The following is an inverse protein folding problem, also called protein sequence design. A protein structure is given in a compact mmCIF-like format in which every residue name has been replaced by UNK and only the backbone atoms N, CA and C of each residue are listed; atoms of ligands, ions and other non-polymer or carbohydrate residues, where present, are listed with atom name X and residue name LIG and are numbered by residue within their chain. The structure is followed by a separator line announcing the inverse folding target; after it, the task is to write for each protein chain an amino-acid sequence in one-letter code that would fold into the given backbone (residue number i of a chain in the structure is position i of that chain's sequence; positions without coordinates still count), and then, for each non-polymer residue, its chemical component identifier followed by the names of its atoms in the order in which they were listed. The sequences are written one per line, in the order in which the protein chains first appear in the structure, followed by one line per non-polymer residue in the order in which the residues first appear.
data_IF_013184409889
#
_entry.id   IF_013184409889
#
_cell.length_a   1.000
_cell.length_b   1.000
_cell.length_c   1.000
_cell.angle_alpha   90.00
_cell.angle_beta   90.00
_cell.angle_gamma   90.00
#
_symmetry.space_group_name_H-M   'P 1'
#
loop_
_entity.id
_entity.type
_entity.pdbx_description
1 polymer ?
#
# COMPACT_ATOMS: atom_id res chain seq x y z
N UNK A 1 27.09 -8.60 15.58
CA UNK A 1 25.96 -7.64 15.80
C UNK A 1 25.29 -8.01 14.81
N UNK A 2 25.36 -7.63 13.38
CA UNK A 2 25.14 -7.79 12.00
C UNK A 2 24.68 -9.06 11.59
N UNK A 3 25.75 -10.16 12.17
CA UNK A 3 25.04 -11.29 11.71
C UNK A 3 24.00 -12.00 12.30
N UNK A 4 23.89 -11.31 13.76
CA UNK A 4 22.53 -12.10 14.49
C UNK A 4 21.64 -11.08 14.14
N UNK A 5 21.26 -9.79 13.59
CA UNK A 5 20.43 -9.09 12.92
C UNK A 5 20.04 -9.90 11.95
N UNK A 6 20.81 -10.23 11.20
CA UNK A 6 20.38 -10.94 9.92
C UNK A 6 19.59 -11.93 9.42
N UNK A 7 20.06 -12.71 10.92
CA UNK A 7 19.55 -14.20 11.10
C UNK A 7 17.87 -13.79 11.38
N UNK A 8 18.11 -12.94 12.75
CA UNK A 8 16.28 -13.01 13.44
C UNK A 8 15.45 -12.29 11.93
N UNK A 9 15.82 -11.25 10.90
CA UNK A 9 15.20 -10.77 10.14
C UNK A 9 14.78 -11.21 9.43
N UNK A 10 16.19 -12.23 9.06
CA UNK A 10 15.57 -14.00 8.19
C UNK A 10 14.63 -14.45 8.11
N UNK A 11 14.95 -15.37 9.68
CA UNK A 11 13.56 -15.59 10.09
C UNK A 11 12.53 -15.47 10.29
N UNK A 12 12.08 -14.10 10.72
CA UNK A 12 11.01 -13.72 10.68
C UNK A 12 10.25 -13.31 9.28
N UNK A 13 11.00 -13.14 8.48
CA UNK A 13 10.42 -13.28 6.81
C UNK A 13 9.92 -14.23 6.41
N UNK A 14 10.83 -15.45 6.98
CA UNK A 14 10.66 -16.91 6.49
C UNK A 14 9.54 -17.37 7.51
N UNK A 15 9.28 -16.83 8.54
CA UNK A 15 8.06 -17.35 9.23
C UNK A 15 7.14 -16.35 9.02
N UNK A 16 6.75 -15.17 8.51
CA UNK A 16 5.75 -14.46 8.07
C UNK A 16 5.24 -14.16 6.61
N UNK A 17 6.27 -14.35 5.64
CA UNK A 17 6.10 -14.29 4.21
C UNK A 17 5.30 -15.28 3.71
N UNK A 18 4.63 -16.39 4.28
CA UNK A 18 3.60 -16.78 4.03
C UNK A 18 1.80 -16.39 3.90
N UNK A 19 1.67 -16.00 5.17
CA UNK A 19 0.65 -15.08 5.23
C UNK A 19 0.28 -14.34 3.87
N UNK A 20 1.21 -13.24 3.30
CA UNK A 20 1.64 -13.03 2.22
C UNK A 20 0.93 -13.43 0.88
N UNK A 21 1.55 -14.78 0.35
CA UNK A 21 1.14 -15.89 0.05
C UNK A 21 -0.45 -16.49 -0.24
N UNK A 22 -0.84 -16.60 1.08
CA UNK A 22 -1.91 -16.84 1.33
C UNK A 22 -3.09 -15.92 1.31
N UNK A 23 -2.71 -14.68 1.36
CA UNK A 23 -3.87 -13.25 1.16
C UNK A 23 -3.57 -13.28 -0.49
N UNK A 24 -2.51 -13.61 -0.73
CA UNK A 24 -2.83 -13.36 -2.45
C UNK A 24 -3.67 -14.24 -2.95
N UNK A 25 -3.23 -15.28 -2.54
CA UNK A 25 -4.09 -16.51 -2.92
C UNK A 25 -5.42 -16.26 -2.86
N UNK A 26 -5.99 -16.26 -1.77
CA UNK A 26 -7.42 -16.13 -1.50
C UNK A 26 -7.89 -14.78 -1.93
N UNK A 27 -7.40 -14.17 -2.46
CA UNK A 27 -7.84 -13.00 -3.26
C UNK A 27 -8.53 -13.59 -5.06
N UNK A 28 -7.41 -14.43 -5.37
CA UNK A 28 -8.14 -14.85 -6.63
C UNK A 28 -9.35 -15.66 -6.40
N UNK A 29 -9.51 -16.86 -5.01
CA UNK A 29 -10.03 -18.03 -5.13
C UNK A 29 -11.28 -17.37 -4.95
N UNK A 30 -11.61 -16.27 -4.03
CA UNK A 30 -12.37 -15.27 -3.42
C UNK A 30 -13.49 -14.81 -4.24
N UNK A 31 -12.96 -14.19 -5.43
CA UNK A 31 -13.50 -12.74 -6.06
C UNK A 31 -14.66 -13.49 -7.29
N UNK A 32 -15.72 -12.53 -7.89
CA UNK A 32 -16.63 -12.93 -8.49
C UNK A 32 -16.28 -11.98 -9.61
N UNK A 33 -16.61 -11.88 -10.94
CA UNK A 33 -16.54 -10.67 -11.75
C UNK A 33 -17.08 -9.96 -11.42
N UNK A 34 -18.37 -9.32 -11.16
CA UNK A 34 -19.12 -8.42 -10.51
C UNK A 34 -17.99 -7.64 -9.62
N UNK A 35 -17.61 -8.15 -9.23
CA UNK A 35 -16.68 -7.52 -7.92
C UNK A 35 -15.66 -6.91 -8.43
N UNK A 36 -14.73 -7.45 -9.44
CA UNK A 36 -13.76 -7.08 -10.62
C UNK A 36 -14.27 -5.85 -11.09
N UNK A 37 -15.35 -6.01 -12.12
CA UNK A 37 -16.15 -5.13 -13.09
C UNK A 37 -16.33 -4.05 -12.40
N UNK A 38 -16.85 -3.89 -11.27
CA UNK A 38 -17.57 -2.77 -10.52
C UNK A 38 -16.03 -1.66 -10.11
N UNK A 39 -14.29 -2.08 -9.90
CA UNK A 39 -13.90 -1.82 -9.80
C UNK A 39 -12.83 -0.85 -10.52
N UNK A 40 -13.46 -1.13 -12.16
CA UNK A 40 -12.29 -0.04 -13.28
C UNK A 40 -13.25 0.42 -14.03
N UNK A 41 -12.42 1.15 -14.73
CA UNK A 41 -13.34 2.03 -15.63
C UNK A 41 -13.28 1.25 -17.37
N UNK A 42 -15.10 1.09 -17.38
CA UNK A 42 -15.18 0.46 -18.80
C UNK A 42 -14.98 1.28 -20.06
N UNK A 43 -14.80 2.58 -19.80
CA UNK A 43 -14.37 3.80 -21.01
C UNK A 43 -12.92 3.32 -21.14
N UNK A 44 -12.32 3.63 -20.07
CA UNK A 44 -10.91 2.76 -20.59
C UNK A 44 -10.45 1.61 -21.34
N UNK A 45 -11.17 0.63 -20.72
CA UNK A 45 -10.75 -0.77 -21.89
C UNK A 45 -12.03 -0.80 -23.29
N UNK A 46 -12.78 -0.14 -23.38
CA UNK A 46 -13.02 0.21 -24.47
C UNK A 46 -12.37 1.14 -25.22
N UNK A 47 -11.63 1.92 -24.99
CA UNK A 47 -10.80 2.69 -25.71
C UNK A 47 -9.44 1.71 -25.80
N UNK A 48 -9.10 1.51 -25.49
CA UNK A 48 -7.98 -0.18 -26.01
C UNK A 48 -8.70 -0.96 -27.12
N UNK A 49 -9.82 -1.28 -27.62
CA UNK A 49 -10.09 -1.98 -28.58
C UNK A 49 -9.73 -3.36 -28.49
N UNK A 50 -10.18 -4.08 -26.99
CA UNK A 50 -9.85 -5.19 -26.84
C UNK A 50 -10.77 -6.36 -27.52
N UNK A 51 -10.04 -7.65 -27.22
CA UNK A 51 -10.55 -8.89 -27.26
C UNK A 51 -11.24 -8.57 -26.23
N UNK A 52 -12.26 -9.82 -26.10
CA UNK A 52 -12.64 -9.98 -24.55
C UNK A 52 -11.68 -11.00 -23.54
N UNK A 53 -10.84 -11.83 -24.17
CA UNK A 53 -9.79 -12.29 -23.52
C UNK A 53 -8.82 -11.46 -23.07
N UNK A 54 -8.27 -10.57 -24.11
CA UNK A 54 -7.29 -9.28 -23.59
C UNK A 54 -7.92 -8.69 -22.28
N UNK A 55 -9.44 -8.18 -22.57
CA UNK A 55 -10.12 -7.37 -21.63
C UNK A 55 -10.10 -8.11 -20.00
N UNK A 56 -10.38 -9.02 -20.15
CA UNK A 56 -10.76 -9.97 -18.84
C UNK A 56 -9.20 -10.04 -18.32
N UNK A 57 -7.98 -10.56 -19.05
CA UNK A 57 -6.47 -10.79 -18.65
C UNK A 57 -6.11 -8.81 -18.16
N UNK A 58 -5.98 -8.03 -18.80
CA UNK A 58 -6.02 -6.53 -18.38
C UNK A 58 -7.04 -5.86 -17.43
N UNK A 59 -7.96 -6.27 -17.05
CA UNK A 59 -8.83 -5.98 -15.90
C UNK A 59 -8.42 -6.76 -14.58
N UNK A 60 -7.92 -8.11 -14.62
CA UNK A 60 -7.73 -9.04 -13.70
C UNK A 60 -6.38 -8.25 -13.21
N UNK A 61 -4.70 -8.21 -14.23
CA UNK A 61 -3.66 -7.53 -14.03
C UNK A 61 -3.48 -6.16 -13.31
N UNK A 62 -4.62 -5.96 -13.53
CA UNK A 62 -4.77 -4.23 -12.85
C UNK A 62 -5.34 -4.53 -11.29
N UNK A 63 -6.12 -5.40 -11.18
CA UNK A 63 -6.31 -5.38 -9.57
C UNK A 63 -5.74 -6.20 -9.22
N UNK A 64 -4.70 -7.50 -9.56
CA UNK A 64 -3.82 -8.03 -8.91
C UNK A 64 -2.68 -7.24 -8.31
N UNK A 65 -1.75 -6.27 -9.37
CA UNK A 65 -1.02 -5.50 -8.90
C UNK A 65 -1.64 -4.67 -7.83
N UNK A 66 -2.27 -3.92 -7.88
CA UNK A 66 -2.76 -3.13 -6.48
C UNK A 66 -3.12 -3.54 -5.32
N UNK A 67 -3.43 -5.00 -5.10
CA UNK A 67 -4.14 -5.89 -4.27
C UNK A 67 -2.52 -6.50 -3.62
N UNK A 68 -1.87 -6.64 -4.96
CA UNK A 68 -0.21 -7.03 -4.28
C UNK A 68 0.48 -6.09 -3.93
N UNK A 69 0.49 -5.09 -4.71
CA UNK A 69 1.23 -3.58 -3.83
C UNK A 69 0.26 -3.53 -2.19
N UNK A 70 -0.57 -3.58 -1.75
CA UNK A 70 -1.16 -3.21 -0.85
C UNK A 70 -0.47 -4.59 0.61
N UNK A 71 -0.50 -5.64 -0.21
CA UNK A 71 -0.69 -6.61 0.98
C UNK A 71 0.97 -6.88 1.26
N UNK A 72 1.60 -6.73 0.04
CA UNK A 72 3.22 -6.48 0.43
C UNK A 72 3.46 -5.61 1.10
N UNK A 73 3.18 -3.89 0.75
CA UNK A 73 3.63 -3.44 1.55
C UNK A 73 3.16 -3.44 3.16
N UNK A 74 1.82 -3.98 3.59
CA UNK A 74 1.88 -4.34 4.88
C UNK A 74 2.60 -5.30 5.63
N UNK A 75 3.47 -6.44 4.83
CA UNK A 75 4.08 -7.06 4.90
C UNK A 75 5.49 -6.51 5.40
N UNK A 76 5.88 -5.92 4.46
CA UNK A 76 7.54 -5.03 4.57
C UNK A 76 7.34 -3.88 5.49
N UNK A 77 6.21 -3.54 6.09
CA UNK A 77 6.05 -2.74 7.41
C UNK A 77 6.06 -3.44 8.64
N UNK A 78 5.81 -4.57 8.29
CA UNK A 78 5.81 -5.65 9.39
C UNK A 78 7.28 -6.06 9.44
N UNK A 79 8.24 -6.37 8.54
CA UNK A 79 9.45 -6.22 8.33
C UNK A 79 10.33 -4.73 9.45
N UNK A 80 10.07 -3.83 8.85
CA UNK A 80 10.78 -2.78 9.24
C UNK A 80 10.73 -2.49 10.66
N UNK A 81 9.05 -2.88 10.89
CA UNK A 81 8.44 -2.56 12.30
C UNK A 81 9.69 -3.75 13.80
N UNK A 82 9.82 -4.78 12.93
CA UNK A 82 10.69 -5.90 14.07
C UNK A 82 11.94 -5.64 13.68
N UNK A 83 12.33 -5.27 12.59
CA UNK A 83 13.79 -4.92 12.52
C UNK A 83 14.27 -3.80 13.45
N UNK A 84 13.28 -3.03 13.41
CA UNK A 84 13.68 -1.19 14.48
C UNK A 84 13.55 -1.70 16.01
N UNK A 85 12.72 -2.61 16.37
CA UNK A 85 12.14 -2.85 17.52
C UNK A 85 13.74 -4.21 18.01
N UNK A 86 14.01 -4.60 17.06
CA UNK A 86 14.73 -5.53 17.62
C UNK A 86 16.55 -4.83 17.87
N UNK A 87 16.67 -3.38 17.18
CA UNK A 87 17.83 -2.72 17.38
C UNK A 87 17.76 -1.36 18.15
N UNK A 88 16.52 -0.76 18.42
CA UNK A 88 15.84 -0.04 19.16
C UNK A 88 14.88 0.12 20.21
N UNK A 89 14.68 0.55 21.16
CA UNK A 89 13.16 1.14 21.62
C UNK A 89 12.34 1.68 20.84
N UNK A 90 11.61 0.72 19.63
CA UNK A 90 10.90 1.04 19.20
C UNK A 90 9.39 -0.03 18.92
N UNK A 91 8.17 0.57 18.76
CA UNK A 91 7.18 0.07 18.89
C UNK A 91 6.37 0.47 17.74
N UNK A 92 5.18 -0.56 17.27
CA UNK A 92 4.23 0.31 16.77
C UNK A 92 3.29 0.92 17.60
N UNK A 93 2.54 1.72 17.56
CA UNK A 93 1.30 2.63 18.13
C UNK A 93 0.06 2.15 17.90
N UNK A 94 -0.84 2.01 19.20
CA UNK A 94 -1.93 1.91 18.15
C UNK A 94 -2.59 2.86 17.53
N UNK A 95 -4.01 2.92 16.79
CA UNK A 95 -4.50 3.39 16.14
C UNK A 95 -5.24 5.37 16.99
N UNK A 96 -5.47 4.56 18.22
CA UNK A 96 -6.47 5.61 19.10
C UNK A 96 -5.32 6.04 19.89
N UNK A 97 -3.91 5.68 20.02
CA UNK A 97 -2.86 6.51 20.55
C UNK A 97 -1.80 7.48 19.93
N UNK A 98 -1.58 6.81 18.87
CA UNK A 98 -0.94 7.79 17.61
C UNK A 98 -1.72 7.59 15.85
N UNK A 99 -2.49 8.39 15.83
CA UNK A 99 -3.42 7.77 14.23
C UNK A 99 -2.51 8.02 13.38
N UNK A 100 -2.16 7.21 12.55
CA UNK A 100 -1.23 7.40 11.32
C UNK A 100 0.30 6.81 11.35
N UNK A 101 0.85 6.77 12.67
CA UNK A 101 1.63 6.93 12.60
C UNK A 101 2.22 4.93 12.62
N UNK A 102 3.25 4.49 12.38
CA UNK A 102 3.43 3.15 11.96
C UNK A 102 4.66 2.82 12.88
N UNK A 103 5.29 3.66 13.09
CA UNK A 103 6.39 3.29 14.22
C UNK A 103 7.29 4.30 15.30
N UNK A 104 6.76 4.22 15.98
CA UNK A 104 7.29 5.45 17.56
C UNK A 104 9.16 4.74 18.31
N UNK A 105 10.12 5.54 17.60
CA UNK A 105 11.59 5.15 17.87
C UNK A 105 12.30 5.92 18.27
N UNK A 106 12.76 5.22 19.87
CA UNK A 106 14.33 5.89 20.18
C UNK A 106 15.53 6.05 19.60
N UNK A 107 16.24 6.89 19.62
CA UNK A 107 17.56 6.63 18.96
C UNK A 107 18.44 7.97 19.49
N UNK A 108 19.42 7.45 19.89
CA UNK A 108 20.19 9.14 20.60
C UNK A 108 19.64 10.29 21.14
N UNK A 109 18.65 9.21 22.25
CA UNK A 109 18.12 10.87 23.01
C UNK A 109 17.28 11.59 22.28
N UNK A 110 16.49 11.33 20.88
CA UNK A 110 15.55 11.69 20.54
C UNK A 110 14.48 10.58 20.35
N UNK A 111 13.17 11.11 19.94
CA UNK A 111 11.62 10.51 19.43
C UNK A 111 11.96 10.35 18.31
N UNK A 112 11.73 9.48 17.61
CA UNK A 112 11.51 9.47 15.95
C UNK A 112 9.95 8.95 16.02
N UNK A 113 8.83 9.63 14.93
CA UNK A 113 7.37 9.32 14.48
C UNK A 113 7.34 9.27 13.13
N UNK A 114 7.01 7.92 12.84
CA UNK A 114 7.39 7.28 11.76
C UNK A 114 6.20 7.05 10.57
N UNK A 115 6.19 7.30 9.75
CA UNK A 115 5.13 7.07 8.88
C UNK A 115 5.64 6.15 7.59
N UNK A 116 5.61 5.06 7.79
CA UNK A 116 5.76 4.28 6.80
C UNK A 116 5.58 4.22 5.70
N UNK A 117 5.70 4.13 4.62
CA UNK A 117 5.46 4.26 2.44
C UNK A 117 6.65 3.32 1.40
N UNK A 118 5.77 2.62 0.91
CA UNK A 118 6.26 1.38 -0.16
C UNK A 118 7.65 2.23 -0.66
N UNK A 119 7.23 3.37 -1.50
CA UNK A 119 8.27 4.28 -2.33
C UNK A 119 8.05 5.40 -2.26
N UNK A 120 8.90 5.92 -2.56
CA UNK A 120 9.21 7.56 -2.96
C UNK A 120 8.28 8.41 -3.64
N UNK A 121 7.31 8.04 -4.10
CA UNK A 121 6.26 8.41 -5.19
C UNK A 121 4.64 8.30 -4.85
N UNK A 122 4.68 7.57 -3.51
CA UNK A 122 3.34 6.88 -2.65
C UNK A 122 2.40 7.61 -2.72
N UNK A 123 2.08 8.96 -2.63
CA UNK A 123 1.10 9.99 -2.35
C UNK A 123 0.85 10.82 -3.40
N UNK A 124 -0.20 11.66 -3.97
CA UNK A 124 -0.86 12.64 -4.13
C UNK A 124 -0.84 13.75 -3.18
N UNK A 125 -1.12 15.08 -3.55
CA UNK A 125 -1.20 16.07 -2.79
C UNK A 125 -2.26 15.51 -1.35
N UNK A 126 -3.61 14.95 -1.63
CA UNK A 126 -4.22 14.74 -0.12
C UNK A 126 -3.94 13.81 0.40
N UNK A 127 -3.49 13.44 0.05
CA UNK A 127 -1.94 11.72 1.03
C UNK A 127 -1.21 12.56 1.50
N UNK A 128 -0.42 13.70 1.18
CA UNK A 128 0.96 14.38 2.08
C UNK A 128 -0.36 15.27 2.76
N UNK A 129 -0.71 15.49 2.72
CA UNK A 129 -2.00 16.63 3.98
C UNK A 129 -2.08 15.85 4.74
N UNK A 130 -2.88 14.30 4.64
CA UNK A 130 -3.27 13.42 5.91
C UNK A 130 -1.39 13.44 6.38
N UNK A 131 -0.59 13.13 6.05
CA UNK A 131 0.63 12.48 6.76
C UNK A 131 0.85 13.75 7.78
N UNK A 132 1.12 14.85 7.00
CA UNK A 132 1.56 16.12 7.95
C UNK A 132 0.46 16.48 8.79
N UNK A 133 -0.37 15.95 8.59
CA UNK A 133 -1.46 16.03 9.80
C UNK A 133 -1.32 15.08 10.66
N UNK A 134 -1.57 13.94 10.22
CA UNK A 134 -0.73 12.87 11.13
C UNK A 134 0.71 13.35 12.44
N UNK A 135 1.40 13.75 11.75
CA UNK A 135 2.57 14.28 12.57
C UNK A 135 2.21 15.64 13.09
N UNK A 136 1.57 16.45 12.72
CA UNK A 136 1.17 17.62 13.88
C UNK A 136 -0.08 16.86 15.06
N UNK A 137 -0.59 16.08 14.68
CA UNK A 137 -0.83 15.47 16.12
C UNK A 137 -0.23 14.58 17.19
N UNK A 138 0.88 13.71 16.12
CA UNK A 138 1.71 13.00 17.03
C UNK A 138 2.22 13.88 17.68
N UNK A 139 2.84 15.03 17.44
CA UNK A 139 3.70 16.48 17.65
C UNK A 139 2.53 16.73 19.17
N UNK A 140 1.55 16.82 18.74
CA UNK A 140 0.92 17.74 20.12
C UNK A 140 0.52 16.29 21.33
N UNK A 141 0.67 15.40 20.92
CA UNK A 141 0.85 14.32 22.24
C UNK A 141 1.55 13.72 22.49
N UNK A 142 3.20 13.88 21.99
CA UNK A 142 3.75 13.33 22.71
C UNK A 142 4.95 14.50 23.23
N UNK A 143 4.49 15.90 22.90
CA UNK A 143 5.72 16.58 23.38
C UNK A 143 5.39 17.31 24.55
N UNK A 144 4.38 17.25 25.08
CA UNK A 144 3.88 17.03 26.55
C UNK A 144 4.47 16.00 27.72
N UNK A 145 4.43 14.86 27.11
CA UNK A 145 4.93 13.70 27.80
C UNK A 145 6.05 13.31 27.53
N UNK A 146 6.97 14.23 26.65
CA UNK A 146 8.43 14.39 26.69
C UNK A 146 9.14 15.57 26.29
N UNK A 147 8.97 16.38 27.30
CA UNK A 147 9.11 17.95 27.11
C UNK A 147 10.40 18.39 26.79
N UNK A 148 11.34 17.34 27.20
CA UNK A 148 12.81 17.72 27.37
C UNK A 148 13.33 16.83 26.43
N UNK A 149 12.35 15.82 25.03
CA UNK A 149 12.96 15.35 23.96
C UNK A 149 12.82 15.82 22.75
N UNK A 150 13.63 15.88 22.22
CA UNK A 150 13.30 16.72 20.43
C UNK A 150 12.60 15.33 19.84
N UNK A 151 11.62 15.84 19.20
CA UNK A 151 10.58 14.80 18.55
C UNK A 151 10.98 15.43 16.77
N UNK A 152 10.96 13.96 16.47
CA UNK A 152 11.23 14.08 14.45
C UNK A 152 10.54 13.47 13.91
N UNK A 153 9.59 13.89 13.06
CA UNK A 153 8.84 13.07 12.19
C UNK A 153 9.15 12.64 10.85
N UNK A 154 9.34 11.21 10.77
CA UNK A 154 9.83 10.78 9.55
C UNK A 154 9.06 9.64 8.71
N UNK A 155 9.08 10.31 7.56
CA UNK A 155 8.33 9.75 6.02
C UNK A 155 10.08 8.39 5.20
N UNK A 156 8.94 7.42 5.84
CA UNK A 156 10.32 6.07 5.68
C UNK A 156 9.75 5.77 4.60
N UNK A 157 10.56 5.27 3.34
CA UNK A 157 9.93 4.78 1.88
C UNK A 157 10.90 3.42 1.83
N UNK A 158 10.47 2.00 2.43
CA UNK A 158 10.79 0.86 2.16
C UNK A 158 11.70 0.31 0.67
N UNK A 159 11.83 1.24 -0.55
CA UNK A 159 12.50 1.40 -1.70
C UNK A 159 12.94 2.77 -2.36
N UNK A 160 13.44 2.90 -3.53
CA UNK A 160 13.29 3.99 -3.97
C UNK A 160 14.65 5.14 -3.19
N UNK A 161 14.97 6.10 -4.24
CA UNK A 161 15.80 7.65 -3.74
C UNK A 161 15.25 8.77 -3.58
N UNK A 162 15.96 9.24 -2.39
CA UNK A 162 16.05 10.67 -2.51
C UNK A 162 17.09 11.36 -2.03
N UNK A 163 17.22 12.28 -2.90
CA UNK A 163 18.32 13.47 -2.58
C UNK A 163 18.38 14.49 -1.69
N UNK A 164 17.32 14.95 -0.88
CA UNK A 164 17.31 16.38 0.12
C UNK A 164 16.23 15.25 0.98
N UNK A 165 16.82 14.98 2.20
CA UNK A 165 15.85 13.74 3.35
C UNK A 165 14.98 15.26 4.11
N UNK A 166 15.82 16.43 4.11
CA UNK A 166 14.85 17.49 5.16
C UNK A 166 14.08 17.81 4.37
N UNK A 167 13.10 17.60 4.59
CA UNK A 167 11.49 18.45 3.84
C UNK A 167 10.69 19.71 5.17
N UNK A 168 10.28 20.11 4.19
CA UNK A 168 9.42 21.25 4.80
C UNK A 168 8.04 20.93 4.14
N UNK A 169 6.99 20.33 4.89
CA UNK A 169 5.76 20.21 4.26
C UNK A 169 4.73 21.36 4.55
N UNK A 170 4.12 22.45 4.20
CA UNK A 170 2.73 22.73 4.37
C UNK A 170 1.60 22.95 4.31
N UNK A 171 1.13 22.65 5.90
CA UNK A 171 -0.12 22.13 6.14
C UNK A 171 -1.43 22.63 5.68
N UNK A 172 -2.27 22.36 4.47
CA UNK A 172 -3.22 23.42 4.62
C UNK A 172 -4.39 23.22 5.58
N UNK A 173 -4.73 23.99 6.18
CA UNK A 173 -5.95 23.79 7.24
C UNK A 173 -6.68 25.23 7.24
N UNK A 174 -8.06 24.90 7.90
CA UNK A 174 -8.55 26.41 7.57
C UNK A 174 -8.07 27.38 8.53
N UNK A 175 -7.70 27.46 9.50
CA UNK A 175 -7.28 27.98 10.78
C UNK A 175 -5.74 28.85 10.27
N UNK A 176 -4.81 28.32 9.83
CA UNK A 176 -3.39 28.60 9.80
C UNK A 176 -2.58 28.01 8.10
N UNK A 177 -3.14 28.54 6.94
CA UNK A 177 -2.76 28.28 5.26
C UNK A 177 -1.17 27.93 5.54
N UNK A 178 -0.10 29.06 6.20
CA UNK A 178 1.44 28.35 6.38
C UNK A 178 2.31 27.46 7.42
N UNK A 179 0.82 26.57 8.24
CA UNK A 179 1.63 25.49 9.26
C UNK A 179 3.05 25.16 8.34
N UNK A 180 3.65 25.16 8.87
CA UNK A 180 4.84 24.48 8.26
C UNK A 180 5.69 23.22 9.52
N UNK A 181 5.27 21.87 8.72
CA UNK A 181 5.55 20.46 9.51
C UNK A 181 6.95 19.99 8.74
N UNK A 182 7.93 20.55 9.50
CA UNK A 182 9.22 19.36 9.13
C UNK A 182 9.41 18.24 9.57
N UNK A 183 10.06 17.47 7.95
CA UNK A 183 10.04 15.72 8.47
C UNK A 183 11.37 15.43 7.54
N UNK A 184 11.80 14.22 7.70
CA UNK A 184 13.02 13.67 7.20
C UNK A 184 12.11 12.83 6.27
N UNK A 185 12.86 12.39 4.82
CA UNK A 185 12.37 11.30 4.11
C UNK A 185 13.30 10.57 3.58
N UNK A 186 13.33 9.48 4.08
CA UNK A 186 14.37 8.50 3.87
C UNK A 186 14.07 7.32 3.17
N UNK A 187 14.57 7.22 1.78
CA UNK A 187 14.21 6.19 0.82
C UNK A 187 14.55 5.16 0.22
N UNK A 188 14.43 3.92 1.04
CA UNK A 188 15.51 2.72 0.28
C UNK A 188 16.81 2.44 1.47
N UNK A 189 18.01 2.94 1.37
CA UNK A 189 18.77 2.29 1.67
C UNK A 189 19.05 3.17 2.90
N UNK A 190 18.45 4.79 2.78
CA UNK A 190 18.56 5.53 4.18
C UNK A 190 17.46 4.90 5.14
N UNK A 191 16.62 4.75 4.88
CA UNK A 191 15.25 4.34 5.62
C UNK A 191 16.12 2.83 6.34
N UNK A 192 16.23 1.85 5.60
CA UNK A 192 17.23 0.91 6.25
C UNK A 192 17.95 0.94 7.27
N UNK A 193 18.85 1.70 6.96
CA UNK A 193 19.81 2.09 7.60
C UNK A 193 19.61 2.81 9.08
N UNK A 194 18.77 3.53 8.98
CA UNK A 194 18.11 4.79 9.68
C UNK A 194 17.03 3.76 10.83
N UNK A 195 16.64 2.43 10.43
CA UNK A 195 16.08 1.60 11.49
C UNK A 195 16.80 0.55 11.97
N UNK A 196 18.19 -0.08 11.29
CA UNK A 196 18.67 -1.01 11.63
C UNK A 196 20.16 -0.72 11.99
N UNK A 197 20.77 0.53 12.07
CA UNK A 197 21.94 0.83 11.53
C UNK A 197 22.75 0.04 10.89
N UNK A 198 22.45 -1.14 9.78
CA UNK A 198 23.07 -1.70 9.09
C UNK A 198 22.89 -1.21 7.54
N UNK A 199 24.13 -0.88 7.04
CA UNK A 199 24.03 0.06 5.52
C UNK A 199 23.64 -0.84 4.66
N UNK A 200 23.44 -2.46 4.73
CA UNK A 200 23.63 -3.14 3.73
C UNK A 200 22.38 -3.89 4.23
N UNK A 201 21.46 -3.98 4.84
CA UNK A 201 20.20 -4.47 5.41
C UNK A 201 19.19 -4.09 4.24
N UNK A 202 18.77 -3.29 3.36
CA UNK A 202 18.37 -3.09 2.24
C UNK A 202 18.51 -3.82 1.07
N UNK A 203 19.71 -4.43 1.01
CA UNK A 203 20.24 -5.98 0.04
C UNK A 203 19.75 -7.21 0.47
N UNK A 204 20.39 -7.37 1.87
CA UNK A 204 20.35 -8.44 2.54
C UNK A 204 18.74 -9.43 2.60
N UNK A 205 17.76 -8.23 2.94
CA UNK A 205 16.15 -8.87 3.08
C UNK A 205 16.21 -9.66 1.74
N UNK A 206 16.10 -9.13 0.70
CA UNK A 206 15.84 -9.82 -0.37
C UNK A 206 15.99 -12.14 -0.86
N UNK A 207 17.15 -11.49 0.05
CA UNK A 207 17.34 -13.23 0.14
C UNK A 207 16.41 -14.21 0.50
N UNK A 208 15.88 -13.82 2.19
CA UNK A 208 14.94 -14.31 2.73
C UNK A 208 13.27 -14.07 2.13
N UNK A 209 13.31 -13.06 1.16
CA UNK A 209 11.70 -12.78 0.50
C UNK A 209 11.84 -13.67 0.03
N UNK A 210 12.67 -14.38 -1.21
CA UNK A 210 12.39 -15.37 -2.11
C UNK A 210 12.02 -17.00 -1.50
N UNK A 211 12.03 -16.74 -0.14
CA UNK A 211 11.85 -18.25 0.43
C UNK A 211 10.48 -18.98 -0.27
N UNK A 212 10.44 -19.70 -0.57
CA UNK A 212 9.97 -21.05 -0.99
C UNK A 212 8.95 -20.03 -2.40
N UNK A 213 9.53 -18.84 -2.65
CA UNK A 213 8.59 -18.23 -3.94
C UNK A 213 8.29 -19.04 -5.28
N UNK A 214 9.22 -20.06 -5.70
CA UNK A 214 8.90 -20.70 -6.68
C UNK A 214 7.59 -21.80 -6.47
N UNK A 215 7.55 -22.11 -5.47
CA UNK A 215 6.55 -23.51 -5.21
C UNK A 215 5.35 -22.46 -4.91
N UNK A 216 5.22 -21.59 -3.80
CA UNK A 216 3.96 -20.51 -3.68
C UNK A 216 3.59 -19.78 -4.86
N UNK A 217 4.58 -19.51 -5.76
CA UNK A 217 3.93 -18.71 -6.88
C UNK A 217 3.48 -19.93 -7.89
N UNK A 218 4.01 -21.15 -7.65
CA UNK A 218 3.39 -22.05 -8.53
C UNK A 218 1.92 -22.83 -7.92
N UNK A 219 1.59 -22.43 -7.13
CA UNK A 219 0.33 -22.60 -6.40
C UNK A 219 -0.40 -21.54 -7.15
N UNK A 220 0.14 -20.27 -6.69
CA UNK A 220 -0.74 -19.37 -7.47
C UNK A 220 -1.48 -19.26 -8.68
N UNK A 221 -0.06 -19.71 -9.44
CA UNK A 221 -0.34 -19.25 -10.43
C UNK A 221 -1.68 -20.29 -11.47
N UNK A 222 -1.53 -21.13 -10.88
CA UNK A 222 -2.65 -22.90 -11.51
C UNK A 222 -3.88 -22.15 -10.90
N UNK A 223 -4.43 -21.57 -9.84
CA UNK A 223 -5.27 -21.26 -9.05
C UNK A 223 -5.71 -19.67 -9.65
N UNK A 224 -4.73 -19.16 -10.61
CA UNK A 224 -5.14 -17.80 -10.70
C UNK A 224 -5.34 -18.59 -12.61
N UNK A 225 -4.98 -18.98 -13.25
CA UNK A 225 -5.64 -19.79 -14.34
C UNK A 225 -6.43 -20.26 -14.76
N UNK A 226 -7.07 -21.29 -13.20
CA UNK A 226 -8.43 -21.60 -13.75
C UNK A 226 -9.48 -20.98 -13.16
N UNK A 227 -9.27 -19.34 -12.31
CA UNK A 227 -10.05 -18.17 -12.13
C UNK A 227 -10.67 -17.39 -13.39
N UNK A 228 -9.00 -16.92 -13.78
CA UNK A 228 -8.90 -16.47 -15.62
C UNK A 228 -10.23 -17.31 -16.34
N UNK A 229 -9.97 -18.42 -16.45
CA UNK A 229 -11.08 -19.77 -17.33
C UNK A 229 -12.43 -18.80 -17.19
N UNK A 230 -12.77 -19.08 -15.53
CA UNK A 230 -14.07 -19.25 -15.20
C UNK A 230 -14.38 -17.31 -15.29
N UNK A 231 -13.79 -16.69 -15.13
CA UNK A 231 -14.22 -15.33 -15.41
C UNK A 231 -14.30 -14.98 -17.07
N UNK A 232 -13.85 -15.81 -17.54
CA UNK A 232 -13.79 -15.58 -19.44
C UNK A 232 -15.21 -16.20 -19.99
N UNK A 233 -15.40 -17.59 -19.63
CA UNK A 233 -16.79 -18.20 -19.25
C UNK A 233 -17.94 -16.85 -18.96
N UNK A 234 -17.88 -16.93 -17.79
CA UNK A 234 -18.43 -15.74 -16.81
C UNK A 234 -19.38 -14.27 -17.56
N UNK A 235 -17.83 -13.40 -18.41
CA UNK A 235 -18.05 -12.46 -18.89
C UNK A 235 -19.01 -12.94 -20.24
N UNK A 236 -18.43 -14.06 -20.98
CA UNK A 236 -18.69 -14.01 -22.43
C UNK A 236 -20.47 -14.24 -22.47
N UNK A 237 -21.02 -15.29 -21.21
CA UNK A 237 -22.13 -15.33 -20.65
C UNK A 237 -22.96 -14.31 -20.89
N UNK A 238 -22.71 -13.27 -20.34
CA UNK A 238 -23.16 -11.67 -19.80
C UNK A 238 -22.77 -10.81 -20.50
N UNK A 239 -22.02 -10.74 -21.31
CA UNK A 239 -21.87 -9.27 -21.75
C UNK A 239 -21.00 -9.84 -23.11
N UNK A 240 -21.22 -10.90 -24.14
CA UNK A 240 -21.02 -11.13 -25.15
C UNK A 240 -22.33 -11.01 -26.59
N UNK A 241 -21.89 -10.22 -27.62
CA UNK A 241 -23.32 -10.18 -28.57
C UNK A 241 -22.96 -11.32 -29.67
N UNK A 242 -24.02 -11.53 -30.31
CA UNK A 242 -24.30 -12.81 -31.01
C UNK A 242 -22.91 -12.65 -32.49
N UNK A 243 -22.29 -11.26 -32.84
CA UNK A 243 -21.31 -11.40 -33.45
C UNK A 243 -19.88 -11.44 -32.91
N UNK A 244 -20.06 -12.12 -31.55
CA UNK A 244 -18.88 -12.10 -30.84
C UNK A 244 -18.27 -11.34 -30.25
N UNK A 245 -18.70 -9.61 -30.53
CA UNK A 245 -18.10 -8.45 -29.96
C UNK A 245 -18.57 -8.44 -28.35
N UNK A 246 -17.82 -7.45 -27.51
CA UNK A 246 -17.98 -6.80 -26.37
C UNK A 246 -19.72 -6.31 -26.41
N UNK A 247 -20.55 -6.60 -25.39
CA UNK A 247 -21.72 -5.69 -25.55
C UNK A 247 -21.51 -4.27 -24.27
N UNK A 248 -20.69 -3.78 -24.72
CA UNK A 248 -19.80 -2.13 -23.96
C UNK A 248 -21.42 -1.86 -23.30
N UNK A 249 -22.25 -1.53 -24.26
CA UNK A 249 -23.51 -0.88 -23.36
C UNK A 249 -23.67 -1.57 -21.95
N UNK A 250 -23.97 -2.76 -22.22
CA UNK A 250 -24.71 -3.71 -20.84
C UNK A 250 -23.44 -3.54 -19.61
N UNK A 251 -22.61 -3.82 -20.11
CA UNK A 251 -21.40 -3.58 -19.00
C UNK A 251 -21.44 -2.53 -18.82
N UNK A 252 -21.48 -1.03 -19.05
CA UNK A 252 -21.42 0.15 -18.85
C UNK A 252 -22.43 0.19 -18.00
N UNK A 253 -23.68 0.31 -18.21
CA UNK A 253 -24.83 -0.36 -17.38
C UNK A 253 -25.02 -0.50 -16.00
N UNK A 254 -23.97 -2.49 -15.92
CA UNK A 254 -23.81 -3.09 -15.19
C UNK A 254 -22.74 -1.93 -14.05
N UNK A 255 -22.05 -1.37 -14.87
CA UNK A 255 -21.02 -0.53 -14.18
C UNK A 255 -21.43 0.46 -13.05
N UNK A 256 -22.12 1.48 -13.99
CA UNK A 256 -22.58 2.66 -13.48
C UNK A 256 -23.93 3.60 -13.38
N UNK A 257 -25.11 2.29 -14.12
CA UNK A 257 -26.11 3.07 -14.02
C UNK A 257 -26.57 2.96 -12.42
N UNK A 258 -27.63 4.19 -12.11
CA UNK A 258 -28.24 4.42 -10.95
C UNK A 258 -29.86 5.17 -11.48
N UNK A 259 -30.64 5.37 -10.16
CA UNK A 259 -31.39 6.77 -10.50
C UNK A 259 -30.82 8.02 -10.72
N UNK A 260 -30.09 8.09 -11.71
CA UNK A 260 -29.66 9.80 -11.73
C UNK A 260 -30.83 10.88 -11.86
N UNK A 261 -31.78 10.49 -12.56
CA UNK A 261 -32.61 11.68 -12.89
C UNK A 261 -33.21 12.00 -11.49
N UNK A 262 -33.74 11.22 -10.57
CA UNK A 262 -34.18 11.10 -9.30
C UNK A 262 -33.27 11.49 -8.42
N UNK A 263 -32.02 11.24 -8.21
CA UNK A 263 -31.46 11.78 -7.54
C UNK A 263 -30.32 12.74 -7.74
N UNK A 264 -29.97 13.46 -8.74
CA UNK A 264 -29.98 15.04 -8.87
C UNK A 264 -31.38 15.60 -9.12
N UNK A 265 -32.75 15.52 -9.07
CA UNK A 265 -33.76 16.33 -8.86
C UNK A 265 -33.82 16.55 -7.33
N UNK A 266 -33.31 15.68 -6.97
CA UNK A 266 -33.72 15.37 -5.60
C UNK A 266 -32.43 16.79 -4.63
N UNK A 267 -31.67 16.50 -5.68
CA UNK A 267 -30.06 17.82 -5.15
C UNK A 267 -30.58 19.39 -5.51
N UNK A 268 -31.31 19.60 -6.52
CA UNK A 268 -31.63 20.65 -7.15
C UNK A 268 -33.09 21.47 -6.46
N UNK A 269 -33.41 20.24 -5.41
CA UNK A 269 -34.54 20.95 -5.03
C UNK A 269 -34.48 21.15 -3.49
N UNK A 270 -33.28 20.83 -2.28
CA UNK A 270 -32.81 20.87 -1.24
C UNK A 270 -31.33 22.12 -0.96
#
# INVERSE_FOLDING_TARGET
MSDNLLQAVQDYVEANIGAFHEKRLATVKNRKLDDVLTRKNPYLFRAKNQTVIQLVYGIMDAFLSSQEETLFGDFLEGVATFVASTVFDARKPSVDELRGIDLVLRKQGKTFIVEVKSGPNWGNSSQVQRMLTHFKEAFKILQPRFPDQEIIAVNGCMYGKDRSPHKTGRLKSAGNPDEIVPYWKLCGQDFWYFISDNKDLYTDIIQPLGYRSKQRNGEFLEAYDNFINNLVFEFLSKYRKPDGSVAWEQLTRFVSQSDAPERVANLETG
#
